data_IF_751843595874
#
_entry.id   IF_751843595874
#
_cell.length_a   1.000
_cell.length_b   1.000
_cell.length_c   1.000
_cell.angle_alpha   90.00
_cell.angle_beta   90.00
_cell.angle_gamma   90.00
#
_symmetry.space_group_name_H-M   'P 1'
#
loop_
_entity.id
_entity.type
_entity.pdbx_description
1 polymer ?
#
# COMPACT_ATOMS: atom_id res chain seq x y z
N UNK A 1 -1.66 -1.02 12.91
CA UNK A 1 -1.46 -1.59 14.14
C UNK A 1 -2.94 -1.89 15.09
N UNK A 2 -2.48 -2.21 16.19
CA UNK A 2 -3.87 -3.05 17.40
C UNK A 2 -5.03 -2.26 17.22
N UNK A 3 -4.52 -0.88 18.12
CA UNK A 3 -5.68 -0.18 17.55
C UNK A 3 -6.69 0.06 15.87
N UNK A 4 -6.46 -0.28 15.03
CA UNK A 4 -7.00 0.19 13.87
C UNK A 4 -7.91 -1.17 13.32
N UNK A 5 -7.49 -2.05 13.85
CA UNK A 5 -8.27 -3.29 13.91
C UNK A 5 -9.29 -3.43 15.04
N UNK A 6 -8.79 -2.80 16.39
CA UNK A 6 -9.75 -2.48 18.03
C UNK A 6 -11.18 -1.46 17.57
N UNK A 7 -10.53 -0.35 16.47
CA UNK A 7 -11.47 0.29 16.43
C UNK A 7 -12.81 -0.16 14.83
N UNK A 8 -12.22 -1.26 14.21
CA UNK A 8 -12.89 -1.66 13.27
C UNK A 8 -13.86 -2.61 14.57
N UNK A 9 -13.51 -3.45 15.03
CA UNK A 9 -14.23 -3.95 15.74
C UNK A 9 -15.39 -3.46 16.31
N UNK A 10 -14.71 -1.78 17.04
CA UNK A 10 -15.64 -1.18 17.56
C UNK A 10 -16.99 -0.68 16.97
N UNK A 11 -16.50 0.06 15.08
CA UNK A 11 -17.57 0.20 14.43
C UNK A 11 -18.48 -0.91 13.85
N UNK A 12 -18.52 -2.30 14.63
CA UNK A 12 -19.56 -3.53 14.50
C UNK A 12 -19.02 -4.36 13.66
N UNK A 13 -17.75 -4.79 13.24
CA UNK A 13 -16.93 -5.72 12.52
C UNK A 13 -16.41 -6.32 13.61
N UNK A 14 -17.48 -7.88 13.56
CA UNK A 14 -17.04 -8.55 14.27
C UNK A 14 -16.10 -9.18 13.85
N UNK A 15 -15.05 -10.16 14.33
CA UNK A 15 -14.04 -10.76 13.70
C UNK A 15 -13.03 -10.12 13.20
N UNK A 16 -12.85 -8.79 13.69
CA UNK A 16 -11.65 -7.77 12.87
C UNK A 16 -11.22 -6.94 14.36
N UNK A 17 -11.28 -7.75 15.19
CA UNK A 17 -10.34 -7.09 16.62
C UNK A 17 -8.86 -7.90 16.19
N UNK A 18 -7.62 -6.83 16.81
CA UNK A 18 -6.28 -7.20 16.75
C UNK A 18 -6.14 -8.83 16.90
N UNK A 19 -7.08 -8.99 17.91
CA UNK A 19 -6.73 -10.48 18.46
C UNK A 19 -7.45 -11.56 17.42
N UNK A 20 -8.28 -11.51 16.32
CA UNK A 20 -8.88 -12.29 15.80
C UNK A 20 -7.86 -12.17 14.01
N UNK A 21 -6.91 -11.00 14.28
CA UNK A 21 -6.25 -10.77 12.68
C UNK A 21 -5.11 -11.43 12.27
N UNK A 22 -4.97 -10.97 13.67
CA UNK A 22 -2.69 -11.44 14.29
C UNK A 22 -2.50 -12.86 14.10
N UNK A 23 -3.21 -13.76 13.83
CA UNK A 23 -3.33 -15.11 13.76
C UNK A 23 -2.85 -15.12 12.69
N UNK A 24 -3.65 -14.61 11.38
CA UNK A 24 -3.63 -14.59 9.95
C UNK A 24 -2.35 -13.87 9.07
N UNK A 25 -1.85 -12.89 9.71
CA UNK A 25 -0.41 -11.87 9.69
C UNK A 25 0.15 -13.39 9.79
N UNK A 26 0.20 -13.91 11.01
CA UNK A 26 1.54 -14.79 11.43
C UNK A 26 1.27 -15.71 10.37
N UNK A 27 0.36 -16.48 10.07
CA UNK A 27 0.23 -17.55 9.00
C UNK A 27 0.57 -17.16 7.84
N UNK A 28 0.49 -15.77 7.40
CA UNK A 28 0.92 -15.37 6.05
C UNK A 28 2.09 -15.02 5.73
N UNK A 29 3.04 -15.00 7.08
CA UNK A 29 3.93 -14.10 7.48
C UNK A 29 5.46 -15.62 7.39
N UNK A 30 6.58 -15.48 6.24
CA UNK A 30 7.54 -15.93 6.95
C UNK A 30 9.27 -14.92 6.78
N UNK A 31 8.86 -14.70 8.42
CA UNK A 31 9.75 -13.79 8.87
C UNK A 31 11.50 -14.34 9.29
N UNK A 32 12.57 -13.66 8.31
CA UNK A 32 13.65 -13.90 8.72
C UNK A 32 14.17 -14.05 10.21
N UNK A 33 13.83 -13.13 11.37
CA UNK A 33 14.23 -13.56 12.50
C UNK A 33 13.28 -14.38 13.30
N UNK A 34 12.46 -15.22 12.81
CA UNK A 34 11.96 -16.40 13.22
C UNK A 34 10.44 -15.95 13.57
N UNK A 35 9.87 -16.96 14.52
CA UNK A 35 8.37 -16.75 14.92
C UNK A 35 8.66 -15.69 16.67
N UNK A 36 7.78 -15.13 16.84
CA UNK A 36 7.54 -14.69 17.83
C UNK A 36 6.08 -14.11 18.46
N UNK A 37 5.37 -13.21 19.19
CA UNK A 37 4.17 -13.03 20.08
C UNK A 37 3.64 -12.32 18.74
N UNK A 38 4.14 -11.60 17.76
CA UNK A 38 3.81 -10.94 16.41
C UNK A 38 3.92 -11.09 15.29
N UNK A 39 4.78 -12.29 15.08
CA UNK A 39 5.71 -12.55 13.72
C UNK A 39 5.62 -14.13 13.60
N UNK A 40 5.13 -14.67 12.42
CA UNK A 40 5.17 -15.89 11.59
C UNK A 40 6.52 -16.51 10.94
N UNK A 41 6.76 -17.87 11.00
CA UNK A 41 7.46 -17.98 10.23
C UNK A 41 6.59 -19.89 9.05
N UNK A 42 7.33 -19.96 8.16
CA UNK A 42 6.88 -20.78 7.08
C UNK A 42 5.72 -19.92 6.05
N UNK A 43 4.90 -19.01 6.35
CA UNK A 43 4.28 -18.69 5.63
C UNK A 43 4.37 -17.72 3.98
N UNK A 44 3.63 -18.03 3.29
CA UNK A 44 4.12 -17.46 1.97
C UNK A 44 4.86 -16.39 1.86
N UNK A 45 4.27 -15.47 2.11
CA UNK A 45 4.82 -14.19 2.12
C UNK A 45 6.37 -14.02 3.06
N UNK A 46 7.24 -14.40 2.42
CA UNK A 46 8.96 -13.87 2.97
C UNK A 46 8.97 -12.34 3.42
N UNK A 47 9.51 -11.92 4.29
CA UNK A 47 10.14 -11.16 5.27
C UNK A 47 11.31 -10.59 5.76
N UNK A 48 12.01 -9.85 5.03
CA UNK A 48 13.55 -10.36 5.08
C UNK A 48 14.15 -8.21 5.88
N UNK A 49 15.23 -8.11 6.28
CA UNK A 49 15.86 -7.29 6.63
C UNK A 49 16.28 -6.59 5.29
N UNK A 50 16.29 -5.29 5.73
CA UNK A 50 16.86 -4.53 4.11
C UNK A 50 18.36 -5.04 4.03
N UNK A 51 18.42 -4.56 2.96
CA UNK A 51 19.75 -5.76 2.16
C UNK A 51 20.38 -4.51 1.66
N UNK A 52 20.55 -3.04 1.91
CA UNK A 52 21.32 -1.98 1.10
C UNK A 52 20.76 -0.56 2.73
N UNK A 53 22.24 0.14 2.68
CA UNK A 53 22.28 1.28 3.47
C UNK A 53 23.08 2.49 2.47
N UNK A 54 22.58 3.46 3.15
CA UNK A 54 23.42 4.61 2.77
C UNK A 54 23.20 5.37 3.62
N UNK A 55 24.93 5.81 3.96
CA UNK A 55 25.48 6.79 5.10
C UNK A 55 24.25 8.02 5.50
N UNK A 56 23.97 8.74 4.52
CA UNK A 56 23.15 9.64 4.96
C UNK A 56 21.85 9.40 5.83
N UNK A 57 21.12 7.67 5.57
CA UNK A 57 20.08 7.39 6.26
C UNK A 57 20.54 7.08 7.11
N UNK A 58 21.83 6.55 7.72
CA UNK A 58 22.47 6.34 9.19
C UNK A 58 22.46 7.65 9.71
N UNK A 59 23.09 8.58 9.23
CA UNK A 59 22.88 10.15 9.99
C UNK A 59 21.41 10.69 10.57
N UNK A 60 21.01 10.48 9.39
CA UNK A 60 19.47 10.61 9.50
C UNK A 60 18.78 10.15 10.93
N UNK A 61 19.38 8.80 10.96
CA UNK A 61 19.03 8.14 12.10
C UNK A 61 19.84 8.70 13.79
N UNK A 62 20.71 8.75 13.41
CA UNK A 62 21.54 9.76 14.40
C UNK A 62 21.02 10.85 14.77
N UNK A 63 20.82 11.91 13.99
CA UNK A 63 20.22 12.92 13.96
C UNK A 63 19.07 12.57 14.87
N UNK A 64 17.65 11.84 14.69
CA UNK A 64 16.57 11.44 15.20
C UNK A 64 16.75 11.11 16.46
N UNK A 65 17.91 10.75 16.98
CA UNK A 65 18.00 9.91 18.21
C UNK A 65 18.24 11.21 19.18
N UNK A 66 19.49 12.09 18.41
CA UNK A 66 19.93 13.46 19.37
C UNK A 66 18.29 14.04 19.79
N UNK A 67 17.38 14.53 19.01
CA UNK A 67 15.68 14.67 19.41
C UNK A 67 15.17 14.03 19.95
N UNK A 68 15.85 12.73 20.36
CA UNK A 68 15.34 12.12 21.60
C UNK A 68 13.90 10.91 20.88
N UNK A 69 14.20 10.54 19.48
CA UNK A 69 13.44 9.52 19.09
C UNK A 69 14.44 8.34 18.81
N UNK A 70 13.68 7.38 19.51
CA UNK A 70 14.15 5.82 19.64
C UNK A 70 14.62 4.98 18.11
N UNK A 71 15.66 4.54 18.29
CA UNK A 71 16.04 3.42 16.87
C UNK A 71 15.39 1.98 17.16
N UNK A 72 14.42 1.90 16.30
CA UNK A 72 13.82 0.67 15.73
C UNK A 72 14.56 -0.66 15.02
N UNK A 73 14.32 -1.99 15.36
CA UNK A 73 14.86 -2.71 14.29
C UNK A 73 13.51 -3.57 13.73
N UNK A 74 12.27 -3.03 14.32
CA UNK A 74 11.05 -3.69 13.76
C UNK A 74 10.02 -2.91 14.35
N UNK A 75 8.86 -2.14 13.11
CA UNK A 75 7.64 -1.75 13.62
C UNK A 75 6.25 -2.75 13.67
N UNK A 76 6.47 -3.64 13.84
CA UNK A 76 5.31 -5.20 14.38
C UNK A 76 5.18 -5.33 15.23
N UNK A 77 6.13 -4.89 16.59
CA UNK A 77 5.91 -5.79 17.46
C UNK A 77 5.03 -5.05 19.00
N UNK A 78 3.69 -4.72 18.47
CA UNK A 78 3.26 -4.11 18.88
C UNK A 78 3.06 -2.75 19.43
N UNK A 79 4.44 -1.96 19.38
CA UNK A 79 4.84 -0.66 19.24
C UNK A 79 5.36 -0.57 18.39
N UNK A 80 4.87 0.53 17.18
CA UNK A 80 5.55 0.94 15.68
C UNK A 80 6.94 2.23 16.12
N UNK A 81 6.47 3.30 16.87
CA UNK A 81 7.27 4.17 17.49
C UNK A 81 8.52 3.95 17.18
N UNK A 82 9.92 5.26 16.74
CA UNK A 82 10.72 5.14 16.47
C UNK A 82 11.07 5.13 15.35
N UNK A 83 12.58 5.13 14.84
CA UNK A 83 13.37 5.04 13.48
C UNK A 83 14.13 3.90 12.97
N UNK A 84 14.08 3.48 11.84
CA UNK A 84 14.42 2.36 11.57
C UNK A 84 14.64 2.10 9.83
N UNK A 85 14.74 0.82 9.83
CA UNK A 85 15.11 0.67 8.58
C UNK A 85 13.59 -0.40 8.67
N UNK A 86 13.37 -0.34 7.13
CA UNK A 86 11.97 -1.21 6.69
C UNK A 86 12.24 -2.45 6.64
N UNK A 87 11.56 -3.66 7.64
CA UNK A 87 11.62 -4.87 6.82
C UNK A 87 10.74 -4.68 6.03
N UNK A 88 11.12 -5.60 4.37
CA UNK A 88 11.13 -5.78 3.05
C UNK A 88 9.91 -7.33 2.81
N UNK A 89 9.28 -8.00 2.33
CA UNK A 89 8.99 -8.50 1.63
C UNK A 89 9.30 -8.59 0.32
N UNK A 90 10.73 -9.63 0.49
CA UNK A 90 11.87 -9.57 -0.27
C UNK A 90 11.95 -11.21 0.35
N UNK A 91 12.24 -12.11 -0.89
CA UNK A 91 13.41 -13.10 -0.77
C UNK A 91 14.41 -13.49 -1.64
N UNK A 92 15.36 -13.77 -1.11
CA UNK A 92 16.66 -13.63 -2.04
C UNK A 92 17.17 -12.22 -2.77
N UNK A 93 17.14 -11.51 -2.19
CA UNK A 93 17.20 -10.39 -3.16
C UNK A 93 15.56 -9.77 -4.34
N UNK A 94 14.96 -10.73 -4.47
CA UNK A 94 13.57 -10.71 -5.09
C UNK A 94 12.39 -10.12 -4.52
N UNK A 95 11.62 -9.14 -4.81
CA UNK A 95 10.13 -8.86 -4.72
C UNK A 95 9.25 -10.17 -4.14
N UNK A 96 8.93 -10.79 -3.25
CA UNK A 96 8.35 -11.32 -2.76
C UNK A 96 6.47 -10.83 -2.78
N UNK A 97 6.04 -10.46 -3.93
CA UNK A 97 4.83 -10.27 -4.33
C UNK A 97 3.90 -11.44 -3.55
N UNK A 98 2.51 -11.02 -3.24
CA UNK A 98 1.34 -11.96 -3.32
C UNK A 98 1.03 -12.87 -4.50
N UNK A 99 1.56 -12.86 -5.67
CA UNK A 99 1.61 -13.58 -6.94
C UNK A 99 2.49 -14.56 -6.55
N UNK A 100 3.71 -13.91 -6.26
CA UNK A 100 4.85 -15.15 -5.86
C UNK A 100 4.49 -15.72 -5.26
N UNK A 101 4.39 -15.56 -3.66
CA UNK A 101 3.95 -15.75 -2.28
C UNK A 101 2.78 -17.08 -2.50
N UNK A 102 1.51 -16.49 -2.99
CA UNK A 102 0.58 -17.14 -3.34
C UNK A 102 -0.04 -17.85 -4.73
N UNK A 103 0.45 -17.23 -5.76
CA UNK A 103 -0.23 -17.55 -6.95
C UNK A 103 0.82 -18.47 -7.70
N UNK A 104 1.88 -18.18 -7.80
CA UNK A 104 2.72 -19.03 -8.62
C UNK A 104 2.80 -20.46 -7.87
N UNK A 105 3.27 -20.60 -6.74
CA UNK A 105 2.76 -21.98 -6.41
C UNK A 105 1.49 -23.11 -6.46
N UNK A 106 0.33 -22.66 -6.70
CA UNK A 106 -0.67 -22.88 -7.11
C UNK A 106 -1.36 -22.91 -8.52
N UNK A 107 -0.90 -21.95 -8.97
CA UNK A 107 -1.25 -21.83 -10.92
C UNK A 107 -0.93 -22.69 -11.94
N UNK A 108 -0.51 -24.19 -10.98
CA UNK A 108 -1.01 -25.39 -11.79
C UNK A 108 -2.02 -26.02 -11.52
N UNK A 109 -2.98 -25.60 -10.49
CA UNK A 109 -4.07 -26.60 -9.99
C UNK A 109 -4.99 -26.30 -11.32
N UNK A 110 -5.37 -28.04 -11.25
CA UNK A 110 -6.68 -28.14 -12.43
C UNK A 110 -8.25 -26.99 -11.76
N UNK A 111 -8.31 -26.63 -11.02
CA UNK A 111 -9.69 -26.00 -10.28
C UNK A 111 -9.52 -24.75 -10.52
N UNK A 112 -8.01 -24.03 -11.02
CA UNK A 112 -7.75 -23.08 -10.79
C UNK A 112 -7.49 -22.31 -12.16
N UNK A 113 -8.32 -21.29 -12.45
CA UNK A 113 -8.51 -20.80 -14.11
C UNK A 113 -8.28 -19.29 -13.57
N UNK A 114 -6.95 -18.36 -14.26
CA UNK A 114 -6.41 -17.10 -14.00
C UNK A 114 -6.82 -16.73 -15.53
N UNK A 115 -7.83 -15.29 -15.58
CA UNK A 115 -8.03 -14.31 -16.92
C UNK A 115 -7.33 -13.55 -16.61
N UNK A 116 -6.11 -12.77 -17.47
CA UNK A 116 -5.90 -11.82 -17.55
C UNK A 116 -6.13 -10.82 -18.52
N UNK A 117 -5.80 -9.34 -18.52
CA UNK A 117 -6.45 -8.75 -19.11
C UNK A 117 -8.12 -8.70 -19.67
N UNK A 118 -8.69 -8.75 -18.31
CA UNK A 118 -9.96 -8.84 -17.99
C UNK A 118 -11.03 -7.92 -17.59
N UNK A 119 -11.20 -7.39 -17.95
CA UNK A 119 -11.63 -5.62 -17.39
C UNK A 119 -13.83 -5.98 -17.01
N UNK A 120 -13.84 -5.95 -16.02
CA UNK A 120 -14.94 -6.34 -15.19
C UNK A 120 -15.89 -5.13 -15.81
N UNK A 121 -17.05 -5.25 -16.16
CA UNK A 121 -18.43 -4.58 -15.96
C UNK A 121 -18.97 -4.72 -15.79
N UNK A 122 -19.53 -5.76 -14.93
CA UNK A 122 -20.27 -5.62 -14.17
C UNK A 122 -20.84 -6.94 -13.62
N UNK A 123 -21.46 -7.14 -11.63
CA UNK A 123 -21.88 -8.57 -11.60
C UNK A 123 -23.34 -8.35 -11.72
N UNK A 124 -24.15 -9.23 -12.15
CA UNK A 124 -25.44 -9.31 -12.30
C UNK A 124 -26.04 -10.22 -11.19
N UNK A 125 -26.97 -9.73 -10.68
CA UNK A 125 -27.36 -10.38 -9.93
C UNK A 125 -29.52 -10.54 -10.08
N UNK A 126 -29.47 -11.77 -9.42
CA UNK A 126 -31.07 -12.20 -9.40
C UNK A 126 -31.63 -12.26 -8.11
N UNK A 127 -33.06 -12.33 -7.62
CA UNK A 127 -33.61 -11.88 -6.64
C UNK A 127 -32.44 -11.45 -5.17
N UNK A 128 -31.46 -10.50 -5.66
CA UNK A 128 -30.27 -10.34 -4.78
C UNK A 128 -29.53 -11.04 -4.36
N UNK A 129 -29.56 -11.84 -5.13
CA UNK A 129 -28.34 -12.87 -4.82
C UNK A 129 -27.43 -12.84 -6.63
N UNK A 130 -25.75 -12.77 -6.12
CA UNK A 130 -24.78 -12.33 -7.01
C UNK A 130 -25.01 -13.55 -8.09
N UNK A 131 -25.21 -13.98 -9.41
CA UNK A 131 -24.74 -14.77 -10.04
C UNK A 131 -23.70 -14.83 -11.38
N UNK A 132 -23.75 -13.60 -12.09
CA UNK A 132 -22.64 -13.56 -13.12
C UNK A 132 -22.13 -12.73 -13.20
N UNK A 133 -20.72 -12.90 -13.32
CA UNK A 133 -19.66 -11.47 -13.32
C UNK A 133 -19.34 -11.40 -15.41
N UNK A 134 -19.75 -10.16 -15.70
CA UNK A 134 -19.49 -9.86 -16.80
C UNK A 134 -17.92 -9.10 -17.15
N UNK A 135 -17.31 -8.91 -17.87
CA UNK A 135 -15.81 -8.68 -18.23
C UNK A 135 -15.79 -8.38 -19.85
N UNK A 136 -15.06 -7.19 -20.01
CA UNK A 136 -14.35 -7.69 -21.56
C UNK A 136 -12.92 -8.27 -21.84
N UNK A 137 -12.99 -9.10 -22.60
CA UNK A 137 -11.37 -9.52 -22.64
C UNK A 137 -11.27 -9.39 -24.82
N UNK A 138 -10.14 -8.88 -25.26
CA UNK A 138 -9.73 -8.64 -26.54
C UNK A 138 -11.31 -8.15 -27.00
N UNK A 139 -11.22 -7.18 -26.52
CA UNK A 139 -12.87 -6.06 -27.16
C UNK A 139 -14.15 -6.92 -27.23
N UNK A 140 -14.51 -8.49 -26.36
CA UNK A 140 -15.55 -8.94 -26.41
C UNK A 140 -16.01 -9.16 -25.24
N UNK A 141 -17.29 -9.12 -24.90
CA UNK A 141 -18.01 -8.65 -23.97
C UNK A 141 -18.15 -10.46 -23.49
N UNK A 142 -18.11 -11.00 -22.52
CA UNK A 142 -17.77 -12.41 -21.98
C UNK A 142 -18.52 -12.37 -20.66
N UNK A 143 -19.19 -13.73 -19.98
CA UNK A 143 -19.38 -13.83 -18.44
C UNK A 143 -19.25 -14.95 -18.03
N UNK A 144 -18.88 -15.17 -16.98
CA UNK A 144 -18.60 -16.29 -16.15
C UNK A 144 -20.06 -16.23 -14.45
N UNK A 145 -20.54 -17.44 -15.00
CA UNK A 145 -21.63 -17.98 -14.15
C UNK A 145 -20.75 -18.58 -12.38
N UNK A 146 -21.66 -17.72 -11.29
CA UNK A 146 -21.17 -18.45 -10.29
C UNK A 146 -22.00 -19.43 -9.17
N UNK A 147 -21.49 -20.11 -9.20
CA UNK A 147 -21.80 -21.58 -8.55
C UNK A 147 -21.99 -21.52 -6.95
N UNK A 148 -21.03 -20.41 -6.46
CA UNK A 148 -20.99 -20.48 -5.09
C UNK A 148 -21.14 -18.97 -4.45
N UNK A 149 -19.95 -18.08 -4.92
CA UNK A 149 -19.86 -16.69 -4.81
C UNK A 149 -19.12 -16.35 -5.18
N UNK A 150 -18.97 -14.61 -5.43
CA UNK A 150 -18.17 -14.15 -6.13
C UNK A 150 -17.39 -13.02 -4.78
N UNK A 151 -16.23 -13.08 -4.61
CA UNK A 151 -15.53 -12.41 -4.49
C UNK A 151 -14.78 -11.23 -4.60
N UNK A 152 -14.92 -9.84 -4.39
CA UNK A 152 -14.35 -9.16 -4.34
C UNK A 152 -13.11 -8.20 -4.19
N UNK A 153 -12.23 -8.23 -5.07
CA UNK A 153 -10.76 -7.56 -4.31
C UNK A 153 -10.10 -7.20 -5.37
N UNK A 154 -11.16 -5.67 -6.17
CA UNK A 154 -10.47 -4.95 -6.83
C UNK A 154 -9.32 -3.69 -6.25
N UNK A 155 -9.39 -3.71 -5.07
CA UNK A 155 -9.05 -2.65 -4.36
C UNK A 155 -9.65 -1.18 -4.28
N UNK A 156 -9.02 -0.21 -3.89
CA UNK A 156 -10.60 0.71 -3.01
C UNK A 156 -10.87 1.53 -4.32
N UNK A 157 -10.46 1.80 -4.94
CA UNK A 157 -10.79 1.97 -6.46
C UNK A 157 -12.05 1.52 -7.05
N UNK A 158 -11.31 0.39 -6.98
CA UNK A 158 -11.88 -0.63 -8.30
C UNK A 158 -13.50 -1.65 -7.98
N UNK A 159 -12.95 -1.88 -6.27
CA UNK A 159 -14.60 -2.34 -5.68
C UNK A 159 -15.82 -2.09 -5.83
N UNK A 160 -15.40 0.02 -4.83
CA UNK A 160 -16.63 -0.01 -4.93
C UNK A 160 -16.85 1.14 -6.29
N UNK A 161 -16.42 1.20 -7.37
CA UNK A 161 -16.64 1.38 -9.31
C UNK A 161 -17.82 0.14 -9.75
N UNK A 162 -16.95 -0.54 -9.59
CA UNK A 162 -18.10 -2.59 -9.71
C UNK A 162 -19.28 -2.26 -9.25
N UNK A 163 -19.04 -2.38 -7.95
CA UNK A 163 -20.34 -2.12 -7.03
C UNK A 163 -21.32 -1.30 -7.31
N UNK A 164 -20.54 0.08 -8.08
CA UNK A 164 -21.91 0.98 -8.38
C UNK A 164 -22.24 1.06 -9.90
N UNK A 165 -21.58 -0.08 -10.93
CA UNK A 165 -21.65 -0.26 -12.17
C UNK A 165 -22.67 -1.37 -11.79
N UNK A 166 -22.63 -2.31 -10.91
CA UNK A 166 -23.50 -3.13 -10.63
C UNK A 166 -25.27 -3.24 -10.40
N UNK A 167 -25.06 -1.94 -10.04
CA UNK A 167 -26.04 -1.50 -9.09
C UNK A 167 -26.72 -1.28 -7.63
N UNK A 168 -24.95 -1.36 -7.25
CA UNK A 168 -25.04 -1.40 -5.65
C UNK A 168 -24.41 0.16 -5.51
N UNK A 169 -24.82 1.36 -4.37
CA UNK A 169 -24.50 2.49 -4.56
C UNK A 169 -25.56 3.53 -4.07
N UNK A 170 -25.00 4.80 -3.95
CA UNK A 170 -26.12 5.80 -3.59
C UNK A 170 -26.88 5.88 -5.30
N UNK A 171 -28.85 5.65 -4.57
CA UNK A 171 -29.62 5.41 -5.68
C UNK A 171 -29.69 6.59 -6.65
N UNK A 172 -29.08 8.05 -6.01
CA UNK A 172 -29.29 9.18 -7.10
C UNK A 172 -28.46 9.22 -8.00
N UNK A 173 -27.01 8.74 -7.14
CA UNK A 173 -25.59 8.70 -8.10
C UNK A 173 -26.02 7.53 -9.50
N UNK A 174 -26.45 6.40 -9.26
CA UNK A 174 -26.92 5.48 -10.14
C UNK A 174 -28.25 6.01 -11.01
N UNK A 175 -28.89 6.55 -10.80
CA UNK A 175 -30.14 7.04 -11.29
C UNK A 175 -29.34 8.11 -12.40
N UNK A 176 -28.94 8.79 -12.36
CA UNK A 176 -27.91 9.62 -12.73
C UNK A 176 -26.97 9.42 -13.94
N UNK A 177 -26.64 7.88 -13.86
CA UNK A 177 -26.10 7.06 -14.67
C UNK A 177 -26.79 6.10 -15.62
N UNK A 178 -28.10 6.01 -15.46
CA UNK A 178 -28.45 5.02 -16.01
C UNK A 178 -28.21 3.96 -15.56
N UNK A 179 -28.06 3.77 -14.26
CA UNK A 179 -27.89 2.54 -13.84
C UNK A 179 -29.18 1.93 -12.96
N UNK A 180 -29.75 0.52 -13.05
CA UNK A 180 -30.42 -0.14 -12.47
C UNK A 180 -30.21 -0.73 -10.84
N UNK A 181 -31.36 -0.04 -10.13
CA UNK A 181 -30.66 0.23 -8.40
C UNK A 181 -31.39 -1.22 -8.04
N UNK A 182 -29.87 -2.38 -7.68
CA UNK A 182 -30.38 -3.79 -6.99
C UNK A 182 -29.91 -3.10 -5.89
N UNK A 183 -29.48 -2.63 -4.69
CA UNK A 183 -29.30 -2.05 -3.48
C UNK A 183 -29.00 -0.56 -3.40
N UNK A 184 -30.01 0.36 -3.19
CA UNK A 184 -29.20 2.25 -2.21
C UNK A 184 -28.19 1.48 -0.86
N UNK A 185 -27.37 1.81 -1.43
CA UNK A 185 -26.27 1.97 -0.49
C UNK A 185 -25.46 3.30 -0.66
N UNK A 186 -25.65 4.45 0.37
CA UNK A 186 -25.50 5.74 0.48
C UNK A 186 -23.67 5.80 0.33
N UNK A 187 -23.23 4.76 1.46
CA UNK A 187 -21.53 4.58 1.45
C UNK A 187 -20.51 4.27 0.55
N UNK A 188 -21.08 3.34 -0.67
CA UNK A 188 -20.38 3.15 -1.99
C UNK A 188 -19.74 3.92 -2.22
N UNK A 189 -18.46 3.95 -2.24
CA UNK A 189 -17.71 4.96 -2.98
C UNK A 189 -17.73 6.29 -2.01
N UNK A 190 -18.23 5.74 -0.84
CA UNK A 190 -17.35 7.34 0.06
C UNK A 190 -16.04 6.84 1.14
N UNK A 191 -16.24 8.06 1.90
CA UNK A 191 -15.15 7.70 3.03
C UNK A 191 -13.95 7.69 2.35
N UNK A 192 -13.24 8.00 1.24
CA UNK A 192 -12.02 7.72 0.97
C UNK A 192 -11.11 8.19 1.79
N UNK A 193 -9.99 7.73 1.59
CA UNK A 193 -9.23 8.32 2.54
C UNK A 193 -7.73 7.66 1.47
N UNK A 194 -6.65 9.03 2.30
CA UNK A 194 -5.40 8.69 1.61
C UNK A 194 -4.28 9.83 2.26
N UNK A 195 -3.35 9.03 2.39
CA UNK A 195 -2.22 9.81 2.94
C UNK A 195 -1.11 10.70 2.29
N UNK A 196 -1.64 12.33 2.03
CA UNK A 196 -0.96 13.16 1.50
C UNK A 196 0.31 13.27 2.37
N UNK A 197 1.12 13.51 1.57
CA UNK A 197 2.75 13.07 1.18
C UNK A 197 3.15 14.53 1.02
N UNK A 198 4.44 15.44 2.52
CA UNK A 198 5.06 16.60 2.23
C UNK A 198 6.66 15.89 1.53
N UNK A 199 7.28 16.05 0.71
CA UNK A 199 7.99 15.66 0.45
C UNK A 199 9.51 16.92 0.04
N UNK A 200 9.82 17.40 0.83
CA UNK A 200 10.89 18.34 1.07
C UNK A 200 12.66 17.59 0.49
N UNK A 201 12.76 18.07 -0.04
CA UNK A 201 14.50 17.54 -0.94
C UNK A 201 15.71 18.15 -0.34
N UNK A 202 16.76 17.50 -0.03
CA UNK A 202 18.02 18.26 0.42
C UNK A 202 19.03 17.83 -0.36
N UNK A 203 19.12 18.55 -0.73
CA UNK A 203 20.61 18.46 -1.73
C UNK A 203 22.03 18.37 -0.48
N UNK A 204 22.64 17.14 -1.10
CA UNK A 204 24.13 16.81 0.49
C UNK A 204 25.07 17.06 -0.38
N UNK A 205 26.37 16.70 0.20
CA UNK A 205 27.68 16.68 -0.61
C UNK A 205 28.33 15.87 0.13
N UNK A 206 29.24 15.41 -0.45
CA UNK A 206 30.00 14.35 0.35
C UNK A 206 29.92 12.98 0.54
N UNK A 207 28.36 12.79 0.26
CA UNK A 207 27.97 11.30 0.12
C UNK A 207 27.48 10.69 -0.58
N UNK A 208 27.24 9.47 -0.89
CA UNK A 208 26.38 8.51 -2.20
C UNK A 208 25.05 8.90 -1.96
N UNK A 209 24.40 8.84 -2.87
CA UNK A 209 23.11 8.49 -3.25
C UNK A 209 22.24 7.80 -4.30
N UNK A 210 21.49 6.96 -4.45
CA UNK A 210 20.56 6.85 -5.64
C UNK A 210 20.91 7.44 -6.56
N UNK A 211 20.84 8.91 -6.12
CA UNK A 211 21.08 10.01 -8.03
C UNK A 211 22.43 9.86 -8.01
N UNK A 212 23.56 9.79 -7.04
CA UNK A 212 24.69 9.80 -7.27
C UNK A 212 25.25 8.43 -8.30
N UNK A 213 24.83 7.36 -7.77
CA UNK A 213 24.61 5.67 -8.64
C UNK A 213 23.96 5.94 -10.27
N UNK A 214 22.84 6.53 -10.08
CA UNK A 214 21.79 6.58 -11.63
C UNK A 214 22.87 7.44 -12.33
N UNK A 215 23.53 8.60 -11.83
CA UNK A 215 23.92 9.35 -12.95
C UNK A 215 25.70 8.51 -13.47
N UNK A 216 26.26 8.14 -12.99
CA UNK A 216 27.10 7.00 -13.01
C UNK A 216 27.34 5.88 -13.38
N UNK A 217 28.00 5.73 -15.01
CA UNK A 217 27.96 4.17 -15.23
C UNK A 217 28.65 3.36 -14.49
N UNK A 218 29.83 3.74 -13.75
CA UNK A 218 30.92 3.16 -12.94
C UNK A 218 29.65 2.28 -11.81
N UNK A 219 29.26 2.97 -11.46
CA UNK A 219 28.48 2.72 -9.95
C UNK A 219 27.43 1.93 -10.60
N UNK A 220 26.90 2.29 -11.30
CA UNK A 220 26.00 1.36 -12.03
C UNK A 220 26.38 -0.24 -11.84
N UNK A 221 27.21 -0.43 -13.16
CA UNK A 221 28.09 -1.90 -13.16
C UNK A 221 28.41 -2.43 -11.50
N UNK A 222 29.16 -1.42 -11.01
CA UNK A 222 29.63 -2.17 -9.59
C UNK A 222 28.13 -2.40 -8.48
N UNK A 223 26.95 -1.91 -8.26
CA UNK A 223 25.71 -1.96 -8.11
C UNK A 223 25.15 -3.46 -8.66
N UNK A 224 25.35 -3.58 -10.11
CA UNK A 224 25.07 -4.80 -10.83
C UNK A 224 25.75 -5.97 -10.62
N UNK A 225 26.91 -5.86 -10.22
CA UNK A 225 27.68 -6.80 -9.50
C UNK A 225 27.69 -7.11 -8.25
N UNK A 226 27.26 -5.95 -7.46
CA UNK A 226 26.84 -6.50 -6.35
C UNK A 226 25.63 -7.13 -6.04
N UNK A 227 24.59 -7.09 -7.19
CA UNK A 227 22.98 -7.88 -6.99
C UNK A 227 22.90 -8.93 -7.66
N UNK A 228 24.30 -9.07 -8.19
CA UNK A 228 24.65 -10.03 -9.07
C UNK A 228 25.29 -11.56 -8.48
N UNK A 229 25.59 -11.39 -7.41
CA UNK A 229 26.83 -12.31 -7.04
C UNK A 229 26.28 -12.15 -5.36
N UNK A 230 26.28 -11.14 -4.65
CA UNK A 230 25.28 -11.17 -3.02
C UNK A 230 23.96 -10.94 -2.71
N UNK A 231 22.94 -10.87 -3.67
CA UNK A 231 21.93 -10.30 -3.79
C UNK A 231 21.50 -8.85 -2.83
N UNK A 232 22.18 -8.14 -2.91
CA UNK A 232 22.68 -6.75 -1.75
C UNK A 232 22.26 -5.38 -2.61
N UNK A 233 22.57 -4.16 -2.11
CA UNK A 233 22.25 -2.95 -2.22
C UNK A 233 21.59 -2.99 -3.11
N UNK A 234 21.73 -1.45 -4.21
CA UNK A 234 20.12 -0.98 -4.44
C UNK A 234 18.87 -1.21 -5.29
N UNK A 235 19.58 -2.67 -5.61
CA UNK A 235 18.35 -3.65 -7.15
C UNK A 235 17.87 -4.50 -6.05
N UNK A 236 18.69 -4.75 -4.59
CA UNK A 236 17.61 -5.84 -4.00
C UNK A 236 16.38 -5.15 -3.27
N UNK A 237 16.35 -3.68 -3.24
CA UNK A 237 14.95 -2.91 -2.07
C UNK A 237 14.40 -2.08 -3.31
N UNK A 238 13.40 -1.82 -2.54
CA UNK A 238 12.35 -0.91 -3.01
C UNK A 238 12.78 0.61 -2.88
N UNK A 239 12.20 1.87 -2.87
CA UNK A 239 12.74 2.99 -3.08
C UNK A 239 12.70 3.76 -1.81
N UNK A 240 11.60 3.32 -0.87
CA UNK A 240 11.88 3.62 0.42
C UNK A 240 12.48 2.77 1.32
N UNK A 241 13.54 3.61 2.12
CA UNK A 241 14.91 2.39 2.93
C UNK A 241 14.46 2.80 4.51
N UNK A 242 14.16 3.78 5.03
CA UNK A 242 14.22 4.25 6.08
C UNK A 242 12.31 4.50 6.12
N UNK A 243 11.99 4.01 7.91
CA UNK A 243 11.02 4.58 8.32
C UNK A 243 11.25 5.32 9.34
N UNK A 244 10.56 6.20 9.47
CA UNK A 244 9.90 6.53 11.28
C UNK A 244 8.44 6.54 11.55
N UNK A 245 8.02 6.10 12.96
CA UNK A 245 6.61 6.33 13.33
C UNK A 245 6.80 7.63 14.48
N UNK A 246 6.49 8.44 14.60
CA UNK A 246 6.93 9.73 15.42
C UNK A 246 5.12 10.55 16.04
N UNK A 247 5.28 10.61 17.40
CA UNK A 247 4.29 11.00 17.42
C UNK A 247 4.28 12.80 17.55
N UNK A 248 3.13 13.66 17.16
CA UNK A 248 2.89 15.07 16.45
C UNK A 248 3.64 15.92 18.16
N UNK A 249 2.94 15.10 19.03
CA UNK A 249 2.65 15.67 20.20
C UNK A 249 2.84 14.39 21.94
N UNK A 250 3.85 14.81 22.20
CA UNK A 250 3.95 13.88 23.69
C UNK A 250 3.20 13.63 24.56
N UNK A 251 1.95 14.03 24.15
CA UNK A 251 0.91 13.04 25.12
C UNK A 251 -0.12 12.56 24.30
N UNK A 252 0.14 12.75 22.99
CA UNK A 252 -0.84 11.09 22.11
C UNK A 252 -0.11 9.53 22.47
N UNK A 253 -1.27 8.95 22.36
CA UNK A 253 -1.05 7.57 22.71
C UNK A 253 -0.61 6.92 22.04
N UNK A 254 -0.41 7.33 20.64
CA UNK A 254 0.43 6.72 19.86
C UNK A 254 1.10 7.79 18.51
N UNK A 255 1.66 6.87 17.52
CA UNK A 255 2.62 7.58 16.67
C UNK A 255 1.17 7.86 15.69
N UNK A 256 1.09 9.41 14.80
CA UNK A 256 0.08 9.51 13.90
C UNK A 256 0.93 10.70 12.44
N UNK A 257 2.34 10.69 12.97
CA UNK A 257 2.68 10.46 11.79
C UNK A 257 4.18 9.89 11.44
N UNK A 258 4.30 9.33 9.96
CA UNK A 258 5.04 8.69 9.58
C UNK A 258 5.96 9.73 8.34
N UNK A 259 7.46 9.05 8.31
CA UNK A 259 8.81 9.54 7.47
C UNK A 259 8.54 8.30 6.73
N UNK A 260 9.21 8.33 5.61
CA UNK A 260 9.54 7.60 4.38
C UNK A 260 10.91 8.03 3.87
N UNK A 261 11.98 8.13 4.01
CA UNK A 261 13.14 8.34 3.87
C UNK A 261 13.94 7.54 2.80
N UNK A 262 14.20 7.98 1.67
CA UNK A 262 14.93 7.71 0.42
C UNK A 262 16.25 8.73 0.19
N UNK A 263 17.14 7.61 -0.22
CA UNK A 263 18.60 8.19 -0.30
C UNK A 263 18.59 9.05 -1.89
N UNK A 264 17.10 9.15 -2.26
CA UNK A 264 16.99 10.01 -3.76
C UNK A 264 15.97 11.24 -3.48
N UNK A 265 16.23 11.85 -4.95
CA UNK A 265 15.24 12.87 -5.75
C UNK A 265 14.79 12.73 -6.78
N UNK A 266 13.26 13.13 -7.23
CA UNK A 266 12.72 13.16 -8.47
C UNK A 266 11.73 14.48 -8.30
N UNK A 267 11.31 15.18 -9.52
CA UNK A 267 10.54 16.22 -9.02
C UNK A 267 8.89 15.41 -9.17
N UNK A 268 8.73 14.30 -9.61
CA UNK A 268 7.56 13.80 -9.39
C UNK A 268 7.89 12.41 -9.19
N UNK A 269 7.06 11.53 -8.16
CA UNK A 269 6.33 10.33 -7.63
C UNK A 269 6.00 9.73 -9.51
N UNK A 270 6.54 8.50 -9.59
CA UNK A 270 6.69 7.42 -10.93
C UNK A 270 7.42 8.26 -12.18
N UNK A 271 8.10 9.21 -11.95
CA UNK A 271 9.21 9.39 -12.92
C UNK A 271 10.32 8.16 -12.97
N UNK A 272 11.14 8.03 -13.74
CA UNK A 272 12.42 7.07 -13.57
C UNK A 272 13.64 8.44 -13.83
N UNK A 273 14.15 9.56 -14.00
CA UNK A 273 14.70 10.59 -13.85
C UNK A 273 14.85 11.01 -12.41
N UNK A 274 16.24 10.53 -12.05
CA UNK A 274 16.52 11.10 -11.01
C UNK A 274 17.26 12.86 -10.71
N UNK A 275 17.41 13.83 -9.88
CA UNK A 275 17.91 14.93 -9.88
C UNK A 275 19.52 14.67 -10.28
N UNK A 276 20.55 15.38 -10.63
CA UNK A 276 21.67 15.26 -11.32
C UNK A 276 22.58 15.77 -10.43
N UNK A 277 21.80 15.50 -9.09
CA UNK A 277 22.89 16.16 -7.50
C UNK A 277 22.53 15.53 -6.67
N UNK A 278 23.76 14.63 -5.74
CA UNK A 278 23.39 14.21 -4.55
C UNK A 278 22.31 15.46 -3.78
N UNK A 279 20.80 13.82 -3.52
CA UNK A 279 19.87 14.36 -2.20
C UNK A 279 19.09 12.78 -2.03
N UNK A 280 18.92 13.08 -0.74
CA UNK A 280 17.38 12.51 -0.04
C UNK A 280 16.17 12.90 0.09
N UNK A 281 15.28 12.57 0.53
CA UNK A 281 14.14 12.89 0.26
C UNK A 281 13.53 12.16 1.57
N UNK A 282 13.14 13.01 2.97
CA UNK A 282 12.70 12.70 3.66
C UNK A 282 10.85 13.01 3.71
N UNK A 283 9.71 12.08 3.30
CA UNK A 283 9.02 11.89 2.96
C UNK A 283 8.03 11.86 3.89
N UNK A 284 7.00 13.32 4.80
CA UNK A 284 6.23 13.11 6.15
C UNK A 284 4.90 13.07 5.37
N UNK A 285 4.17 12.17 6.06
CA UNK A 285 2.54 12.04 5.77
C UNK A 285 2.06 11.93 7.68
N UNK A 286 0.31 12.31 7.53
CA UNK A 286 -0.73 12.26 8.61
C UNK A 286 -0.88 10.97 8.44
N UNK A 287 -0.40 9.83 9.46
CA UNK A 287 -1.59 8.11 8.72
C UNK A 287 -2.55 8.79 9.90
N UNK A 288 -3.41 9.32 10.06
CA UNK A 288 -4.70 9.64 10.17
C UNK A 288 -5.65 10.64 10.12
N UNK A 289 -5.55 11.14 8.59
CA UNK A 289 -6.33 12.00 8.54
C UNK A 289 -7.56 12.06 8.48
N UNK A 290 -8.33 12.83 8.97
CA UNK A 290 -9.80 13.89 8.88
C UNK A 290 -11.16 13.56 7.49
N UNK A 291 -9.95 14.40 6.57
CA UNK A 291 -10.44 14.68 5.23
C UNK A 291 -10.86 13.48 4.38
N UNK A 292 -12.04 13.37 3.96
CA UNK A 292 -12.94 12.33 3.56
C UNK A 292 -13.10 12.48 2.10
N UNK A 293 -12.77 11.61 1.06
CA UNK A 293 -13.10 11.98 -0.18
C UNK A 293 -14.35 10.72 -0.87
N UNK A 294 -14.53 10.72 -2.18
CA UNK A 294 -15.21 10.08 -3.10
C UNK A 294 -14.88 9.59 -3.96
N UNK A 295 -15.16 7.95 -4.35
CA UNK A 295 -15.30 6.98 -5.78
C UNK A 295 -16.63 7.35 -5.97
N UNK A 296 -17.07 8.09 -7.28
CA UNK A 296 -18.04 8.33 -8.03
C UNK A 296 -17.90 7.85 -9.70
N UNK A 297 -19.24 6.35 -10.01
CA UNK A 297 -19.01 6.18 -10.98
C UNK A 297 -19.35 7.26 -12.32
N UNK A 298 -18.79 7.55 -13.36
CA UNK A 298 -19.29 8.46 -14.48
C UNK A 298 -19.99 7.65 -15.78
N UNK A 299 -20.01 6.71 -15.50
CA UNK A 299 -20.64 6.05 -17.15
C UNK A 299 -21.18 4.39 -16.47
N UNK A 300 -22.34 4.20 -17.26
CA UNK A 300 -22.45 2.24 -16.99
C UNK A 300 -21.39 1.18 -17.60
N UNK A 301 -20.13 2.49 -18.14
CA UNK A 301 -19.29 1.81 -18.96
C UNK A 301 -18.02 1.60 -18.05
N UNK A 302 -17.56 0.92 -17.37
CA UNK A 302 -16.44 0.74 -16.61
C UNK A 302 -14.75 0.86 -17.11
N UNK A 303 -14.76 0.57 -18.33
CA UNK A 303 -13.63 1.70 -18.92
C UNK A 303 -13.38 2.50 -18.84
N UNK A 304 -14.79 3.82 -18.61
CA UNK A 304 -14.80 5.24 -18.26
C UNK A 304 -14.00 4.72 -16.77
N UNK A 305 -12.56 6.00 -16.21
CA UNK A 305 -12.59 6.21 -14.93
C UNK A 305 -13.22 6.46 -14.20
N UNK A 306 -13.88 6.29 -12.55
CA UNK A 306 -14.58 7.09 -12.30
C UNK A 306 -14.11 8.24 -11.67
N UNK A 307 -14.93 9.19 -11.26
CA UNK A 307 -14.62 10.43 -10.88
C UNK A 307 -14.02 10.28 -9.39
N UNK A 308 -12.53 10.43 -9.01
CA UNK A 308 -11.81 9.94 -7.73
C UNK A 308 -11.69 11.58 -7.24
N UNK A 309 -12.37 11.86 -5.82
CA UNK A 309 -12.18 12.90 -5.08
C UNK A 309 -11.53 12.93 -4.11
N UNK A 310 -10.02 13.25 -3.64
CA UNK A 310 -9.33 13.07 -2.49
C UNK A 310 -9.84 13.72 -1.04
N UNK A 311 -10.15 14.55 -1.83
CA UNK A 311 -10.42 15.98 -0.80
C UNK A 311 -9.26 16.54 0.13
N UNK A 312 -8.69 16.49 0.05
CA UNK A 312 -7.00 16.72 1.24
C UNK A 312 -7.13 17.83 1.77
N UNK A 313 -6.98 18.18 2.58
CA UNK A 313 -7.02 19.36 3.83
C UNK A 313 -8.49 19.81 4.21
N UNK A 314 -9.16 18.79 3.60
CA UNK A 314 -10.71 19.89 4.05
C UNK A 314 -11.10 20.03 5.26
N UNK A 315 -10.34 19.50 5.91
CA UNK A 315 -10.58 19.69 7.71
C UNK A 315 -9.24 20.33 8.23
N UNK A 316 -10.06 21.56 9.39
CA UNK A 316 -9.20 22.55 9.98
C UNK A 316 -8.10 21.41 10.60
N UNK A 317 -8.19 20.25 11.20
CA UNK A 317 -7.44 19.40 11.75
C UNK A 317 -6.40 18.87 10.69
N UNK A 318 -6.45 18.16 9.31
CA UNK A 318 -5.41 18.29 8.93
C UNK A 318 -4.62 19.29 8.48
N UNK A 319 -5.37 20.61 8.22
CA UNK A 319 -4.44 21.96 7.84
C UNK A 319 -3.58 21.94 9.01
N UNK A 320 -4.16 22.12 9.82
CA UNK A 320 -2.89 22.39 11.22
C UNK A 320 -1.86 21.29 11.27
N UNK A 321 -2.04 19.94 11.00
CA UNK A 321 -1.25 19.14 10.95
C UNK A 321 -0.16 18.99 9.88
N UNK A 322 -0.33 19.74 9.06
CA UNK A 322 0.30 20.04 7.43
C UNK A 322 1.19 20.98 7.87
N UNK A 323 0.73 21.91 8.82
CA UNK A 323 1.72 23.30 8.94
C UNK A 323 2.34 23.15 9.87
#
# INVERSE_FOLDING_TARGET
>A
QSNDYNYWRQLGNVGWSWEDVLPYFKKSEDNQEGEDNFHGVGGPLKVEKMRASFKVLDLFMEAAEEFGYHKTSDFNTGNNEGIGYFPLNVKNGFRCSSAVGYLNPIKKRKNLKILTNAHIKNIEFENRKATNVNFWKNNQLLNVKTNKEIILSAGTIGSPHILQASGIGPGALLKKNNINIVKDHPSVGKNLMDHLMLRPVYKIKNLDTLNSIYHSNYKKIITGIQFLLWRKGPLAVGASYLCGFIKSDKHLEMPNLQFHVSPASTDFLGKTTLHNFPAFTPTITNLRPTSRGTVEIQSPDTRIVPKIQMNYLSTDEDKEMAG
#
